data_IF_627200059593
#
_entry.id   IF_627200059593
#
_cell.length_a   1.000
_cell.length_b   1.000
_cell.length_c   1.000
_cell.angle_alpha   90.00
_cell.angle_beta   90.00
_cell.angle_gamma   90.00
#
_symmetry.space_group_name_H-M   'P 1'
#
loop_
_entity.id
_entity.type
_entity.pdbx_description
1 polymer ?
#
# COMPACT_ATOMS: atom_id res chain seq x y z
N UNK A 1 -55.70 -15.39 -27.48
CA UNK A 1 -56.88 -15.85 -26.23
C UNK A 1 -56.08 -16.34 -25.59
N UNK A 2 -55.35 -15.85 -24.12
CA UNK A 2 -55.78 -15.37 -23.42
C UNK A 2 -56.17 -16.04 -22.20
N UNK A 3 -55.10 -15.61 -20.97
CA UNK A 3 -55.87 -15.67 -19.23
C UNK A 3 -55.08 -17.07 -18.91
N UNK A 4 -54.47 -17.92 -17.88
CA UNK A 4 -54.25 -16.47 -17.04
C UNK A 4 -53.29 -18.20 -16.03
N UNK A 5 -52.29 -17.62 -15.26
CA UNK A 5 -52.36 -18.35 -13.60
C UNK A 5 -50.90 -17.47 -12.90
N UNK A 6 -51.56 -17.05 -11.77
CA UNK A 6 -50.40 -16.05 -10.98
C UNK A 6 -49.72 -16.77 -9.96
N UNK A 7 -48.53 -16.48 -9.51
CA UNK A 7 -47.79 -17.03 -8.76
C UNK A 7 -46.67 -15.73 -8.33
N UNK A 8 -47.75 -14.97 -7.93
CA UNK A 8 -47.22 -13.97 -6.66
C UNK A 8 -46.01 -14.78 -5.20
N UNK A 9 -44.71 -14.34 -6.47
CA UNK A 9 -43.79 -14.91 -5.13
C UNK A 9 -43.14 -13.42 -4.15
N UNK A 10 -43.37 -13.44 -3.02
CA UNK A 10 -43.67 -12.35 -2.11
C UNK A 10 -41.88 -12.82 -1.77
N UNK A 11 -40.78 -12.06 -2.53
CA UNK A 11 -39.60 -11.52 -1.80
C UNK A 11 -39.20 -11.22 -0.99
N UNK A 12 -39.20 -11.64 0.24
CA UNK A 12 -38.66 -10.87 1.62
C UNK A 12 -37.32 -10.51 1.85
N UNK A 13 -37.42 -8.97 1.59
CA UNK A 13 -36.46 -8.19 1.45
C UNK A 13 -35.78 -8.27 2.82
N UNK A 14 -34.51 -9.17 3.47
CA UNK A 14 -33.96 -9.09 4.64
C UNK A 14 -33.17 -7.74 4.44
N UNK A 15 -33.24 -6.74 5.27
CA UNK A 15 -32.34 -5.66 5.10
C UNK A 15 -31.42 -6.23 6.03
N UNK A 16 -30.37 -6.62 5.82
CA UNK A 16 -29.41 -6.69 7.15
C UNK A 16 -28.23 -5.25 7.35
N UNK A 17 -28.99 -4.56 8.03
CA UNK A 17 -28.43 -3.16 8.35
C UNK A 17 -27.17 -3.74 8.92
N UNK A 18 -26.03 -3.53 8.60
CA UNK A 18 -24.75 -4.10 8.75
C UNK A 18 -23.96 -2.56 9.07
N UNK A 19 -24.32 -2.59 10.51
CA UNK A 19 -24.01 -1.12 11.57
C UNK A 19 -21.96 -1.35 11.39
N UNK A 20 -21.03 -1.30 10.48
CA UNK A 20 -20.06 -1.39 10.37
C UNK A 20 -19.77 0.03 11.15
N UNK A 21 -19.13 -0.14 12.55
CA UNK A 21 -18.45 0.76 13.19
C UNK A 21 -16.99 0.85 13.25
N UNK A 22 -16.43 1.51 12.20
CA UNK A 22 -14.94 1.59 12.30
C UNK A 22 -14.11 1.58 13.37
N UNK A 23 -13.93 0.86 14.03
CA UNK A 23 -13.29 0.80 15.52
C UNK A 23 -11.97 2.20 15.03
N UNK A 24 -11.60 2.88 16.37
CA UNK A 24 -10.43 3.45 16.72
C UNK A 24 -9.28 2.79 15.68
N UNK A 25 -8.34 3.93 15.00
CA UNK A 25 -7.16 3.62 14.52
C UNK A 25 -6.74 2.51 13.54
N UNK A 26 -7.65 2.18 12.34
CA UNK A 26 -7.30 1.12 11.78
C UNK A 26 -6.27 1.43 10.86
N UNK A 27 -5.06 0.54 10.95
CA UNK A 27 -3.63 0.92 10.35
C UNK A 27 -4.31 1.08 8.85
N UNK A 28 -3.36 2.02 8.10
CA UNK A 28 -3.60 2.29 6.80
C UNK A 28 -2.42 2.18 6.57
N UNK A 29 -2.77 1.38 4.95
CA UNK A 29 -0.99 1.13 4.14
C UNK A 29 -1.25 1.41 3.21
N UNK A 30 -0.42 2.20 2.25
CA UNK A 30 -0.36 2.59 0.79
C UNK A 30 0.62 2.69 0.45
N UNK A 31 1.28 2.62 -0.75
CA UNK A 31 2.04 2.70 -1.61
C UNK A 31 1.31 3.26 -3.10
N UNK A 32 2.45 3.99 -3.47
CA UNK A 32 2.31 4.50 -5.17
C UNK A 32 3.50 4.43 -5.31
N UNK A 33 4.10 3.30 -7.23
CA UNK A 33 5.11 3.82 -7.79
C UNK A 33 5.21 4.32 -9.10
N UNK A 34 5.82 4.86 -9.48
CA UNK A 34 6.47 5.41 -10.68
C UNK A 34 7.72 4.94 -11.42
N UNK A 35 7.65 4.72 -12.87
CA UNK A 35 8.51 4.44 -13.80
C UNK A 35 8.51 4.99 -15.01
N UNK A 36 9.96 4.94 -15.63
CA UNK A 36 10.14 5.07 -16.61
C UNK A 36 11.77 4.87 -17.29
N UNK A 37 12.03 4.98 -18.28
CA UNK A 37 13.27 4.13 -18.36
C UNK A 37 14.52 4.55 -18.43
N UNK A 38 14.59 5.98 -17.23
CA UNK A 38 15.18 6.70 -16.49
C UNK A 38 15.07 6.41 -14.89
N UNK A 39 13.93 5.99 -14.12
CA UNK A 39 13.54 6.22 -13.28
C UNK A 39 12.85 4.70 -12.49
N UNK A 40 13.15 4.69 -11.25
CA UNK A 40 12.04 3.97 -10.43
C UNK A 40 11.78 4.64 -9.38
N UNK A 41 10.54 4.81 -8.41
CA UNK A 41 10.45 5.60 -7.83
C UNK A 41 9.50 4.97 -6.87
N UNK A 42 9.47 4.91 -5.60
CA UNK A 42 8.29 4.38 -4.75
C UNK A 42 8.02 4.88 -3.46
N UNK A 43 7.07 5.22 -3.26
CA UNK A 43 6.54 6.34 -2.18
C UNK A 43 5.49 4.92 -0.92
N UNK A 44 5.78 5.40 -0.11
CA UNK A 44 4.92 4.57 0.98
C UNK A 44 4.61 5.04 1.86
N UNK A 45 3.26 5.28 2.08
CA UNK A 45 2.79 5.84 3.64
C UNK A 45 1.92 5.15 4.24
N UNK A 46 1.93 4.86 5.87
CA UNK A 46 1.49 4.17 6.52
C UNK A 46 1.09 5.37 7.97
N UNK A 47 -0.34 4.94 8.32
CA UNK A 47 -0.74 5.65 8.96
C UNK A 47 -1.52 4.87 10.82
N UNK A 48 -2.08 5.21 11.24
CA UNK A 48 -2.77 4.81 12.45
C UNK A 48 -1.69 3.93 13.11
N UNK A 49 -0.50 4.18 13.38
CA UNK A 49 0.99 3.25 13.63
C UNK A 49 1.60 4.63 14.85
N UNK A 50 2.36 3.92 15.90
CA UNK A 50 3.08 4.19 16.97
C UNK A 50 4.15 3.40 17.24
N UNK A 51 5.31 4.03 17.43
CA UNK A 51 6.77 3.07 17.38
C UNK A 51 7.50 3.60 15.70
N UNK A 52 8.55 2.38 16.13
CA UNK A 52 9.46 2.62 14.39
C UNK A 52 9.33 1.50 13.55
N UNK A 53 9.60 1.61 12.21
CA UNK A 53 8.90 0.99 11.36
C UNK A 53 9.87 0.97 10.34
N UNK A 54 10.16 -0.10 9.59
CA UNK A 54 10.75 -0.09 7.98
C UNK A 54 10.02 -0.63 7.20
N UNK A 55 10.25 -0.27 5.94
CA UNK A 55 9.70 -0.59 4.57
C UNK A 55 10.68 -1.59 3.96
N UNK A 56 10.00 -2.64 3.47
CA UNK A 56 10.60 -2.95 2.07
C UNK A 56 10.15 -3.30 0.48
N UNK A 57 10.23 -3.02 -0.71
CA UNK A 57 10.35 -2.74 -2.13
C UNK A 57 10.47 -4.67 -2.38
N UNK A 58 9.48 -4.95 -3.22
CA UNK A 58 10.07 -6.37 -3.99
C UNK A 58 9.54 -6.19 -5.33
N UNK A 59 10.51 -6.11 -6.22
CA UNK A 59 9.97 -6.43 -7.51
C UNK A 59 10.94 -6.91 -8.36
N UNK A 60 10.35 -7.85 -9.22
CA UNK A 60 11.47 -8.93 -10.08
C UNK A 60 12.20 -9.84 -9.41
N UNK A 61 11.90 -10.22 -8.30
CA UNK A 61 12.93 -10.79 -7.26
C UNK A 61 13.83 -10.26 -6.90
N UNK A 62 14.38 -8.89 -6.70
CA UNK A 62 15.11 -7.75 -6.11
C UNK A 62 14.36 -7.07 -4.90
N UNK A 63 15.07 -7.36 -3.97
CA UNK A 63 14.39 -6.90 -2.53
C UNK A 63 15.39 -5.75 -2.34
N UNK A 64 14.47 -4.79 -1.89
CA UNK A 64 15.23 -3.20 -1.08
C UNK A 64 14.32 -3.13 0.49
N UNK A 65 15.45 -2.92 1.25
CA UNK A 65 14.76 -2.30 2.64
C UNK A 65 15.32 -0.85 2.89
N UNK A 66 14.09 -0.14 3.20
CA UNK A 66 14.88 0.85 4.15
C UNK A 66 15.43 1.28 5.28
N UNK A 67 16.03 2.63 5.42
CA UNK A 67 16.23 2.43 7.32
C UNK A 67 14.91 2.15 7.93
N UNK A 68 15.07 2.08 9.55
CA UNK A 68 14.04 2.57 10.26
C UNK A 68 13.69 3.82 10.74
N UNK A 69 12.56 3.97 10.35
CA UNK A 69 12.29 5.93 10.69
C UNK A 69 10.86 5.45 12.34
N UNK A 70 10.57 6.38 13.50
CA UNK A 70 9.36 6.82 13.89
C UNK A 70 8.58 7.10 13.18
N UNK A 71 7.41 6.87 13.84
CA UNK A 71 6.13 7.56 13.62
C UNK A 71 6.04 8.85 13.65
N UNK A 72 5.56 10.16 12.98
CA UNK A 72 5.68 11.54 13.65
C UNK A 72 4.52 11.50 14.60
N UNK A 73 4.05 12.96 15.29
CA UNK A 73 3.00 13.24 16.52
C UNK A 73 1.42 12.89 16.09
N UNK A 74 1.30 12.62 14.52
CA UNK A 74 -0.04 12.05 14.32
C UNK A 74 0.12 10.73 13.78
N UNK A 75 0.88 9.60 14.06
CA UNK A 75 0.83 8.44 14.17
C UNK A 75 1.30 7.65 12.21
N UNK A 76 2.09 8.95 11.50
CA UNK A 76 2.26 8.59 10.29
C UNK A 76 3.88 8.33 10.05
N UNK A 77 4.16 7.27 9.44
CA UNK A 77 5.43 7.02 8.75
C UNK A 77 5.73 7.03 7.27
N UNK A 78 6.95 7.78 6.59
CA UNK A 78 6.76 7.67 4.77
C UNK A 78 7.92 7.29 4.60
N UNK A 79 7.97 6.32 3.77
CA UNK A 79 9.38 5.73 3.47
C UNK A 79 9.58 6.38 1.31
N UNK A 80 10.85 6.46 1.36
CA UNK A 80 10.73 6.68 -0.67
C UNK A 80 11.79 5.73 -0.53
N UNK A 81 11.91 5.19 -1.66
CA UNK A 81 12.41 4.47 -2.70
C UNK A 81 12.80 4.69 -3.63
N UNK A 82 13.74 5.09 -4.33
CA UNK A 82 14.23 6.00 -5.96
C UNK A 82 15.19 5.51 -6.32
N UNK A 83 15.86 5.89 -7.89
CA UNK A 83 16.93 5.77 -8.31
C UNK A 83 17.84 6.82 -8.98
N UNK A 84 16.73 7.94 -8.40
CA UNK A 84 17.31 9.84 -8.40
C UNK A 84 18.27 9.90 -7.57
N UNK A 85 19.44 10.12 -7.72
CA UNK A 85 20.85 10.58 -6.80
C UNK A 85 20.27 11.78 -5.83
N UNK A 86 19.96 12.50 -6.42
CA UNK A 86 19.13 13.62 -5.77
C UNK A 86 17.79 13.78 -4.73
N UNK A 87 17.16 12.43 -4.72
CA UNK A 87 16.34 11.76 -4.17
C UNK A 87 17.18 10.86 -3.29
N UNK A 88 18.10 10.05 -3.30
CA UNK A 88 18.75 9.93 -2.23
C UNK A 88 19.92 10.50 -1.38
N UNK A 89 20.08 11.22 -1.69
CA UNK A 89 20.88 12.81 -0.92
C UNK A 89 19.85 12.77 -0.28
N UNK A 90 18.58 12.82 -0.47
CA UNK A 90 17.47 13.63 0.32
C UNK A 90 17.16 12.60 1.10
N UNK A 91 17.76 11.36 1.37
CA UNK A 91 16.57 10.84 2.46
C UNK A 91 16.30 9.37 2.05
N UNK A 92 16.01 9.13 0.34
CA UNK A 92 15.47 8.28 -0.38
C UNK A 92 16.45 6.88 0.22
N UNK A 93 16.05 5.97 -0.13
CA UNK A 93 16.08 4.53 -0.25
C UNK A 93 17.06 3.77 -1.83
N UNK A 94 17.92 4.07 -1.97
CA UNK A 94 18.54 3.31 -3.09
C UNK A 94 17.97 2.51 -3.94
N UNK A 95 17.47 2.53 -5.12
CA UNK A 95 16.56 1.44 -5.91
C UNK A 95 17.63 1.62 -7.07
N UNK A 96 17.91 0.52 -7.87
CA UNK A 96 18.54 0.62 -9.28
C UNK A 96 17.76 1.18 -10.35
N UNK A 97 17.89 1.97 -11.15
CA UNK A 97 16.77 2.07 -12.38
C UNK A 97 15.96 1.26 -12.73
N UNK A 98 16.13 0.40 -13.38
CA UNK A 98 15.38 -1.16 -13.41
C UNK A 98 15.00 -1.90 -12.65
N UNK A 99 14.32 -1.38 -10.89
CA UNK A 99 13.96 -1.69 -10.23
C UNK A 99 12.67 -2.13 -10.22
N UNK A 100 11.92 -1.77 -10.73
CA UNK A 100 10.57 -1.84 -11.11
C UNK A 100 10.20 -2.94 -12.44
N UNK A 101 9.56 -3.75 -12.31
CA UNK A 101 9.96 -4.79 -13.47
C UNK A 101 8.46 -5.19 -13.31
N UNK A 102 7.89 -5.23 -14.62
CA UNK A 102 6.66 -5.40 -14.77
C UNK A 102 5.32 -4.48 -14.66
N UNK A 103 5.82 -2.99 -13.86
CA UNK A 103 5.02 -2.46 -13.58
C UNK A 103 4.53 -2.74 -12.23
N UNK A 104 4.60 -3.25 -11.85
CA UNK A 104 4.63 -3.79 -10.20
C UNK A 104 5.38 -3.75 -9.05
N UNK A 105 5.29 -3.52 -8.11
CA UNK A 105 6.02 -3.56 -6.80
C UNK A 105 5.35 -4.29 -5.59
N UNK A 106 5.75 -4.88 -4.87
CA UNK A 106 5.24 -5.61 -3.53
C UNK A 106 6.00 -4.35 -2.28
N UNK A 107 4.76 -4.11 -1.32
CA UNK A 107 5.42 -3.18 -0.47
C UNK A 107 4.92 -3.89 0.94
N UNK A 108 5.87 -4.05 1.70
CA UNK A 108 5.90 -4.55 2.85
C UNK A 108 5.81 -3.39 4.27
N UNK A 109 5.01 -3.56 4.94
CA UNK A 109 5.83 -3.07 6.06
C UNK A 109 5.82 -3.62 7.67
N UNK A 110 6.83 -3.71 8.60
CA UNK A 110 7.65 -4.23 9.60
C UNK A 110 7.63 -3.09 10.80
N UNK A 111 7.44 -3.91 11.93
CA UNK A 111 7.65 -3.42 13.33
C UNK A 111 9.18 -3.43 13.25
N UNK A 112 9.76 -2.07 13.38
CA UNK A 112 11.38 -2.68 13.61
C UNK A 112 11.75 -3.17 15.01
N UNK A 113 11.23 -3.56 16.25
CA UNK A 113 11.95 -4.15 17.33
C UNK A 113 11.33 -5.46 17.38
N UNK A 114 10.28 -5.72 17.01
CA UNK A 114 9.77 -7.03 16.60
C UNK A 114 9.97 -7.97 15.42
N UNK A 115 10.22 -7.44 14.49
CA UNK A 115 10.24 -7.79 12.69
C UNK A 115 8.67 -8.10 12.75
N UNK A 116 7.52 -7.73 13.12
CA UNK A 116 6.44 -7.71 12.68
C UNK A 116 6.07 -7.18 11.51
N UNK A 117 5.52 -8.56 10.82
CA UNK A 117 4.66 -7.97 9.61
C UNK A 117 3.45 -7.07 9.99
N UNK A 118 3.21 -5.95 9.33
CA UNK A 118 2.12 -4.90 9.82
C UNK A 118 0.79 -4.86 8.37
N UNK A 119 1.55 -4.96 7.90
CA UNK A 119 0.42 -5.04 6.42
C UNK A 119 1.39 -4.87 4.84
N UNK A 120 0.47 -5.58 3.70
CA UNK A 120 1.56 -5.26 3.02
C UNK A 120 0.21 -5.02 1.89
N UNK A 121 0.81 -4.00 0.68
CA UNK A 121 0.33 -3.68 -0.49
C UNK A 121 1.16 -3.88 -1.93
N UNK A 122 0.35 -4.06 -3.10
CA UNK A 122 1.24 -4.09 -4.02
C UNK A 122 0.19 -3.24 -5.39
N UNK A 123 0.71 -1.99 -5.47
CA UNK A 123 0.82 -1.02 -6.49
C UNK A 123 1.14 -1.28 -8.20
N UNK A 124 0.47 -1.30 -8.97
CA UNK A 124 0.64 -1.18 -10.21
C UNK A 124 1.36 0.13 -10.40
N UNK A 125 2.03 0.53 -11.16
CA UNK A 125 3.13 1.59 -11.34
C UNK A 125 2.68 2.11 -12.61
N UNK A 126 2.88 3.38 -12.21
CA UNK A 126 2.03 4.39 -13.20
C UNK A 126 3.43 4.60 -14.09
N UNK A 127 3.58 5.32 -15.38
CA UNK A 127 4.25 6.14 -16.65
C UNK A 127 4.48 7.47 -15.13
N UNK A 128 6.24 7.83 -15.62
CA UNK A 128 6.65 9.05 -14.76
C UNK A 128 6.70 9.83 -15.83
N UNK A 129 5.71 10.78 -15.57
CA UNK A 129 5.47 11.72 -16.37
C UNK A 129 6.18 13.46 -16.56
#
# INVERSE_FOLDING_TARGET
>A
MSLRNIGWSTIVLLVFNFIVTPSANALTLSAKCQVNATRSKISVTAAGLSGNFWATAISGGIIKRSKAKPTNLQGVVSFTFDSDPKAILASATAIPVAFIQDNYVIVRLRASDTNRLLGAVGPTCTPLI
#
